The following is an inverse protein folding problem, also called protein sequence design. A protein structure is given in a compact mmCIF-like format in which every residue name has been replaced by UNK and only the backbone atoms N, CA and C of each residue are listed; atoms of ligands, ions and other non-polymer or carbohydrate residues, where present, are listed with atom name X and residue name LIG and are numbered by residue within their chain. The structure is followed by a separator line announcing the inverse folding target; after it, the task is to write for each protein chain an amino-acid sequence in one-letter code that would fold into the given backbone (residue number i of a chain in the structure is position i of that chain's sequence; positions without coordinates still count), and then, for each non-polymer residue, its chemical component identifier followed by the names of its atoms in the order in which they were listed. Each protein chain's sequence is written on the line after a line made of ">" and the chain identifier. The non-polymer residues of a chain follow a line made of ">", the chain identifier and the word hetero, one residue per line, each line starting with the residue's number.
data_IF_702030127666
#
_entry.id   IF_702030127666
#
_cell.length_a   1.000
_cell.length_b   1.000
_cell.length_c   1.000
_cell.angle_alpha   90.00
_cell.angle_beta   90.00
_cell.angle_gamma   90.00
#
_symmetry.space_group_name_H-M   'P 1'
#
loop_
_entity.id
_entity.type
_entity.pdbx_description
1 polymer ?
#
# COMPACT_ATOMS: atom_id res chain seq x y z
N UNK A 1 -4.84 -54.77 8.90
CA UNK A 1 -5.52 -53.51 8.77
C UNK A 1 -4.86 -52.31 9.81
N UNK A 2 -4.28 -52.67 10.51
CA UNK A 2 -3.19 -51.65 11.32
C UNK A 2 -2.27 -50.68 10.06
N UNK A 3 -1.42 -51.62 9.57
CA UNK A 3 -0.53 -51.49 8.47
C UNK A 3 -0.91 -50.41 7.90
N UNK A 4 -2.54 -50.46 6.91
CA UNK A 4 -2.87 -49.55 5.96
C UNK A 4 -3.23 -48.27 6.54
N UNK A 5 -3.64 -48.15 8.02
CA UNK A 5 -3.93 -47.40 8.67
C UNK A 5 -2.83 -46.50 8.77
N UNK A 6 -1.74 -46.56 9.69
CA UNK A 6 -0.38 -46.04 9.30
C UNK A 6 0.04 -45.19 8.41
N UNK A 7 0.12 -46.17 7.19
CA UNK A 7 0.11 -45.56 5.97
C UNK A 7 -0.48 -44.31 5.51
N UNK A 8 -1.83 -44.48 5.68
CA UNK A 8 -2.87 -43.40 5.19
C UNK A 8 -2.76 -42.42 6.16
N UNK A 9 -2.45 -42.48 7.37
CA UNK A 9 -2.06 -41.53 8.31
C UNK A 9 -1.31 -40.38 7.96
N UNK A 10 0.02 -41.25 7.45
CA UNK A 10 1.52 -40.83 6.82
C UNK A 10 1.49 -39.89 6.21
N UNK A 11 0.53 -40.24 5.20
CA UNK A 11 0.38 -39.64 3.82
C UNK A 11 -0.23 -38.54 3.75
N UNK A 12 -1.53 -38.59 4.67
CA UNK A 12 -1.62 -37.52 4.73
C UNK A 12 -0.56 -36.14 5.76
N UNK A 13 -0.45 -36.49 6.53
CA UNK A 13 0.05 -35.80 7.51
C UNK A 13 1.27 -35.29 7.02
N UNK A 14 2.33 -36.03 5.41
CA UNK A 14 3.20 -35.59 4.74
C UNK A 14 2.68 -33.97 3.64
N UNK A 15 0.99 -34.70 3.34
CA UNK A 15 0.75 -33.97 2.62
C UNK A 15 0.48 -32.26 2.87
N UNK A 16 0.34 -32.48 4.38
CA UNK A 16 -0.62 -30.95 4.90
C UNK A 16 0.81 -30.52 5.38
N UNK A 17 1.71 -31.37 5.93
CA UNK A 17 2.98 -30.19 5.59
C UNK A 17 4.04 -30.22 4.59
N UNK A 18 3.59 -30.39 3.72
CA UNK A 18 4.20 -29.93 2.43
C UNK A 18 3.18 -28.67 1.35
N UNK A 19 1.78 -29.19 1.96
CA UNK A 19 0.66 -27.52 1.88
C UNK A 19 1.10 -26.43 2.56
N UNK A 20 1.68 -26.57 3.63
CA UNK A 20 2.26 -25.63 4.62
C UNK A 20 3.70 -25.12 4.06
N UNK A 21 4.12 -25.78 3.84
CA UNK A 21 5.69 -25.28 3.06
C UNK A 21 5.59 -24.55 1.76
N UNK A 22 4.89 -25.08 0.96
CA UNK A 22 4.47 -24.52 -0.42
C UNK A 22 3.77 -23.57 -0.68
N UNK A 23 2.89 -23.05 1.02
CA UNK A 23 2.31 -21.72 0.76
C UNK A 23 3.29 -20.65 1.81
N UNK A 24 4.59 -20.86 2.15
CA UNK A 24 4.96 -19.71 2.66
C UNK A 24 5.70 -18.80 1.79
N UNK A 25 5.13 -17.78 1.46
CA UNK A 25 5.87 -16.94 0.90
C UNK A 25 6.34 -15.32 2.17
N UNK A 26 7.63 -15.31 1.62
CA UNK A 26 8.34 -13.91 2.38
C UNK A 26 7.87 -12.74 2.08
N UNK A 27 7.45 -11.71 2.43
CA UNK A 27 7.02 -10.80 2.33
C UNK A 27 7.31 -9.52 2.50
N UNK A 28 7.83 -8.13 2.49
CA UNK A 28 8.68 -7.12 2.76
C UNK A 28 7.54 -6.13 2.95
N UNK A 29 7.67 -5.34 3.40
CA UNK A 29 7.11 -3.87 4.11
C UNK A 29 8.15 -2.94 4.92
N UNK A 30 7.54 -1.62 4.65
CA UNK A 30 8.64 -0.60 5.48
C UNK A 30 7.59 -0.35 6.81
N UNK A 31 8.46 0.03 7.72
CA UNK A 31 6.87 0.03 8.54
C UNK A 31 7.56 0.95 9.83
N UNK A 32 7.27 1.41 10.56
CA UNK A 32 7.54 2.87 12.08
C UNK A 32 7.21 2.18 12.82
N UNK A 33 8.34 2.21 13.71
CA UNK A 33 7.64 1.69 15.14
C UNK A 33 6.96 -0.19 15.26
N UNK A 34 7.50 -0.46 14.07
CA UNK A 34 6.35 -2.11 14.54
C UNK A 34 5.41 -1.60 13.60
N UNK A 35 4.72 -0.89 13.06
CA UNK A 35 3.35 -0.58 12.45
C UNK A 35 3.74 -0.29 10.92
N UNK A 36 3.07 -1.17 9.94
CA UNK A 36 2.55 -0.99 8.74
C UNK A 36 2.33 0.13 7.99
N UNK A 37 0.93 0.68 8.84
CA UNK A 37 -0.14 1.48 8.48
C UNK A 37 0.05 2.87 9.03
N UNK A 38 0.85 3.51 8.90
CA UNK A 38 1.27 4.89 9.79
C UNK A 38 -0.24 5.27 9.55
N UNK A 39 -0.61 6.12 10.69
CA UNK A 39 -1.83 7.14 10.67
C UNK A 39 -1.10 8.56 10.24
N UNK A 40 -1.23 9.33 9.76
CA UNK A 40 -1.03 10.34 9.13
C UNK A 40 -1.41 11.97 9.58
N UNK A 41 -3.22 11.35 9.44
CA UNK A 41 -4.54 12.32 10.00
C UNK A 41 -5.35 11.54 10.54
N UNK A 42 -5.95 12.01 11.54
CA UNK A 42 -7.01 11.76 12.24
C UNK A 42 -8.42 12.90 12.10
N UNK A 43 -9.14 12.82 11.42
CA UNK A 43 -10.21 13.84 11.51
C UNK A 43 -11.38 12.99 11.70
N UNK A 44 -12.26 13.74 12.13
CA UNK A 44 -13.53 13.20 12.49
C UNK A 44 -14.89 12.76 11.10
N UNK A 45 -13.51 13.55 9.77
CA UNK A 45 -14.57 13.18 8.92
C UNK A 45 -13.70 12.21 7.88
N UNK A 46 -12.51 12.11 8.30
CA UNK A 46 -11.90 10.93 7.16
C UNK A 46 -10.42 10.71 8.02
N UNK A 47 -10.06 9.56 7.65
CA UNK A 47 -8.42 9.09 8.32
C UNK A 47 -7.66 8.85 6.88
N UNK A 48 -6.54 9.45 7.22
CA UNK A 48 -5.19 9.00 6.26
C UNK A 48 -4.41 8.62 7.16
N UNK A 49 -3.98 7.54 5.86
CA UNK A 49 -2.78 6.35 6.53
C UNK A 49 -1.96 6.69 5.50
N UNK A 50 -0.67 5.67 5.47
CA UNK A 50 0.56 6.29 5.05
C UNK A 50 1.10 4.19 4.67
N UNK A 51 1.05 3.41 4.01
CA UNK A 51 1.69 2.25 3.77
C UNK A 51 2.63 2.62 2.78
N UNK A 52 4.12 1.79 2.89
CA UNK A 52 5.31 1.61 1.97
C UNK A 52 6.00 0.11 1.60
N UNK A 53 5.83 -0.30 0.34
CA UNK A 53 5.84 -1.73 0.48
C UNK A 53 7.06 -2.11 -1.19
N UNK A 54 7.85 -3.20 -0.50
CA UNK A 54 8.98 -2.58 -1.86
C UNK A 54 8.51 -4.04 -2.82
N UNK A 55 8.80 -4.08 -4.10
CA UNK A 55 8.92 -4.72 -5.22
C UNK A 55 10.06 -4.74 -5.38
N UNK A 56 10.48 -5.76 -6.23
CA UNK A 56 11.79 -6.31 -6.82
C UNK A 56 12.63 -5.18 -7.26
N UNK A 57 11.56 -4.33 -7.97
CA UNK A 57 12.66 -2.73 -8.97
C UNK A 57 12.03 -2.04 -8.12
N UNK A 58 11.09 -1.60 -7.27
CA UNK A 58 10.59 -0.41 -7.19
C UNK A 58 9.98 -0.22 -5.68
N UNK A 59 9.47 0.79 -4.84
CA UNK A 59 9.23 1.17 -3.69
C UNK A 59 7.51 1.68 -4.34
N UNK A 60 6.46 1.08 -3.71
CA UNK A 60 5.56 1.54 -3.64
C UNK A 60 5.11 2.61 -1.88
N UNK A 61 5.17 3.68 -2.36
CA UNK A 61 4.54 4.34 -1.07
C UNK A 61 2.51 4.93 -1.57
N UNK A 62 1.55 4.09 -0.90
CA UNK A 62 0.34 4.06 -0.69
C UNK A 62 -0.02 5.04 0.37
N UNK A 63 -0.96 6.66 0.24
CA UNK A 63 -1.74 6.78 1.14
C UNK A 63 -3.31 6.81 0.95
N UNK A 64 -3.71 6.10 1.67
CA UNK A 64 -4.71 5.93 1.46
C UNK A 64 -5.73 7.01 2.20
N UNK A 65 -7.30 7.42 2.00
CA UNK A 65 -7.88 7.96 2.71
C UNK A 65 -9.38 6.81 2.63
N UNK A 66 -9.47 6.87 4.17
CA UNK A 66 -10.62 6.01 4.77
C UNK A 66 -11.91 6.84 5.58
N UNK A 67 -12.76 6.20 6.12
CA UNK A 67 -13.64 6.57 7.18
C UNK A 67 -14.54 8.03 6.28
N UNK A 68 -14.14 8.26 5.02
CA UNK A 68 -14.69 9.48 4.44
C UNK A 68 -16.51 9.51 4.44
N UNK A 69 -16.94 10.79 5.26
CA UNK A 69 -18.28 11.23 5.64
C UNK A 69 -18.30 12.80 4.80
N UNK A 70 -17.43 13.06 4.33
CA UNK A 70 -17.07 14.45 3.05
C UNK A 70 -15.90 14.18 2.22
N UNK A 71 -16.58 14.61 0.85
CA UNK A 71 -16.05 14.95 0.03
C UNK A 71 -14.53 15.62 0.37
N UNK A 72 -13.57 15.14 -0.34
CA UNK A 72 -12.14 16.13 -0.49
C UNK A 72 -11.87 16.20 -1.42
N UNK A 73 -11.13 17.75 -1.96
CA UNK A 73 -10.92 18.11 -3.04
C UNK A 73 -9.04 18.14 -2.60
N UNK A 74 -8.24 17.64 -3.42
CA UNK A 74 -6.82 17.53 -3.59
C UNK A 74 -5.93 18.41 -4.22
N UNK A 75 -5.74 19.81 -3.75
CA UNK A 75 -5.48 20.76 -4.24
C UNK A 75 -4.14 20.71 -4.61
N UNK A 76 -3.04 19.80 -4.62
CA UNK A 76 -1.96 19.12 -4.67
C UNK A 76 -1.14 18.41 -3.89
N UNK A 77 -0.61 17.05 -4.38
CA UNK A 77 0.00 16.41 -3.63
C UNK A 77 1.39 16.01 -3.86
N UNK A 78 2.51 15.84 -3.08
CA UNK A 78 4.04 14.94 -3.36
C UNK A 78 4.12 14.20 -2.54
N UNK A 79 4.73 13.15 -2.62
CA UNK A 79 6.10 12.35 -1.99
C UNK A 79 7.24 12.39 -2.27
N UNK A 80 8.00 12.41 -1.42
CA UNK A 80 9.59 12.42 -1.80
C UNK A 80 10.26 11.15 -0.86
N UNK A 81 10.90 9.92 -1.54
CA UNK A 81 11.66 9.39 -0.80
C UNK A 81 13.22 9.74 -0.37
N UNK A 82 13.71 9.41 0.66
CA UNK A 82 15.13 9.18 0.67
C UNK A 82 16.17 8.35 1.22
N UNK A 83 16.99 7.75 0.51
CA UNK A 83 17.65 6.81 1.28
C UNK A 83 19.49 7.06 0.96
N UNK A 84 19.97 8.18 1.61
CA UNK A 84 20.87 8.84 1.27
C UNK A 84 21.55 10.12 -0.02
N UNK A 85 20.11 9.59 -0.92
CA UNK A 85 19.52 10.26 -1.72
C UNK A 85 18.22 10.19 -1.90
N UNK A 86 17.75 11.54 -2.87
CA UNK A 86 16.46 11.25 -3.44
C UNK A 86 15.94 10.15 -4.24
N UNK A 87 15.14 9.25 -4.20
CA UNK A 87 14.72 8.34 -5.13
C UNK A 87 13.80 8.97 -6.31
N UNK A 88 14.24 8.34 -7.38
CA UNK A 88 13.49 8.65 -8.55
C UNK A 88 12.27 8.61 -8.69
N UNK A 89 10.96 9.35 -8.45
CA UNK A 89 9.45 8.82 -8.82
C UNK A 89 9.56 8.49 -10.33
N UNK A 90 8.84 7.19 -10.74
CA UNK A 90 8.82 6.67 -11.82
C UNK A 90 6.78 7.16 -12.04
N UNK A 91 6.12 7.05 -11.00
CA UNK A 91 4.95 7.47 -11.58
C UNK A 91 4.13 7.48 -10.71
N UNK A 92 2.84 8.20 -10.56
CA UNK A 92 1.39 8.27 -9.34
C UNK A 92 0.15 7.58 -10.28
N UNK A 93 -0.19 6.77 -9.53
CA UNK A 93 -1.29 6.27 -9.48
C UNK A 93 -2.17 6.84 -8.65
N UNK A 94 -3.88 6.70 -8.75
CA UNK A 94 -4.98 6.51 -8.00
C UNK A 94 -6.11 5.56 -8.17
N UNK A 95 -6.83 4.91 -7.49
CA UNK A 95 -7.44 4.25 -7.24
C UNK A 95 -8.61 4.40 -6.11
N UNK A 96 -10.03 3.60 -6.74
CA UNK A 96 -11.32 3.52 -5.67
C UNK A 96 -11.25 2.09 -5.39
N UNK A 97 -11.50 1.59 -3.88
CA UNK A 97 -11.63 0.83 -3.40
C UNK A 97 -12.37 -0.01 -4.12
N UNK A 98 -13.10 0.44 -4.52
CA UNK A 98 -14.33 -0.69 -5.06
C UNK A 98 -15.06 -0.69 -6.64
N UNK A 99 -14.10 0.15 -7.40
CA UNK A 99 -14.65 0.24 -8.90
C UNK A 99 -13.48 -0.13 -10.12
N UNK A 100 -13.65 -1.16 -11.08
CA UNK A 100 -13.16 -1.40 -12.04
C UNK A 100 -11.73 -1.27 -12.73
N UNK A 101 -11.27 -2.69 -13.37
CA UNK A 101 -9.80 -2.76 -13.80
C UNK A 101 -9.74 -1.30 -15.08
N UNK A 102 -11.35 -0.75 -15.40
CA UNK A 102 -10.70 -0.10 -16.67
C UNK A 102 -10.38 1.51 -16.19
N UNK A 103 -10.22 2.09 -14.84
CA UNK A 103 -9.79 3.25 -14.45
C UNK A 103 -8.33 2.93 -14.08
N UNK A 104 -7.99 1.95 -13.45
CA UNK A 104 -6.53 1.66 -12.87
C UNK A 104 -5.94 1.35 -14.24
N UNK A 105 -6.07 1.39 -15.32
CA UNK A 105 -5.69 1.66 -16.39
C UNK A 105 -5.11 3.28 -17.06
N UNK A 106 -5.56 4.32 -16.64
CA UNK A 106 -5.74 5.38 -17.13
C UNK A 106 -5.56 6.36 -16.02
N UNK A 107 -5.81 5.74 -14.84
CA UNK A 107 -5.33 6.31 -13.58
C UNK A 107 -3.60 6.76 -13.11
N UNK A 108 -3.08 6.90 -13.97
CA UNK A 108 -1.37 7.30 -13.98
C UNK A 108 -0.60 8.12 -14.53
N UNK A 109 0.13 8.60 -14.15
CA UNK A 109 0.79 10.37 -14.09
C UNK A 109 1.90 10.15 -13.65
N UNK A 110 2.70 10.84 -14.43
CA UNK A 110 4.31 11.27 -13.94
C UNK A 110 4.26 11.86 -12.91
N UNK A 111 3.51 12.80 -12.53
CA UNK A 111 3.57 13.42 -10.95
C UNK A 111 1.80 13.56 -10.82
N UNK A 112 1.39 14.18 -9.62
CA UNK A 112 0.11 13.91 -9.13
C UNK A 112 -1.03 15.34 -9.91
N UNK A 113 -0.10 16.28 -9.90
CA UNK A 113 -0.90 17.46 -10.87
C UNK A 113 -0.97 16.91 -11.91
N UNK A 114 -0.87 15.93 -12.90
CA UNK A 114 -0.76 15.60 -14.27
C UNK A 114 -2.18 14.11 -14.33
N UNK A 115 -2.71 13.68 -12.91
CA UNK A 115 -3.57 12.98 -12.80
C UNK A 115 -4.95 13.83 -13.17
N UNK A 116 -5.78 13.13 -13.76
CA UNK A 116 -7.33 13.28 -13.82
C UNK A 116 -8.20 14.53 -13.02
N UNK A 117 -8.54 15.37 -12.90
CA UNK A 117 -9.20 16.13 -12.38
C UNK A 117 -9.95 15.46 -11.18
N UNK A 118 -10.92 14.34 -12.14
CA UNK A 118 -11.90 13.78 -11.14
C UNK A 118 -11.27 12.60 -9.99
N UNK A 119 -10.13 12.38 -10.35
CA UNK A 119 -8.51 11.46 -9.56
C UNK A 119 -7.85 12.20 -8.65
N UNK A 120 -8.66 13.54 -8.45
CA UNK A 120 -7.99 14.60 -7.29
C UNK A 120 -9.23 14.51 -6.25
N UNK A 121 -10.40 13.99 -6.56
CA UNK A 121 -11.52 14.47 -5.81
C UNK A 121 -11.75 13.17 -5.05
N UNK A 122 -11.79 13.03 -3.55
CA UNK A 122 -12.14 11.42 -3.21
C UNK A 122 -13.48 11.73 -2.69
N UNK A 123 -14.38 11.06 -3.48
CA UNK A 123 -15.77 11.50 -2.83
C UNK A 123 -16.24 10.68 -1.67
N UNK A 124 -17.13 11.08 -0.83
CA UNK A 124 -17.67 9.99 0.35
C UNK A 124 -18.34 9.46 -0.22
N UNK A 125 -18.85 9.23 -1.15
CA UNK A 125 -19.83 8.09 -1.92
C UNK A 125 -18.70 6.53 -1.66
N UNK A 126 -17.36 6.62 -1.22
CA UNK A 126 -16.40 5.64 -1.22
C UNK A 126 -16.80 4.49 -0.28
N UNK A 127 -17.41 3.68 -0.09
CA UNK A 127 -17.63 2.93 0.88
C UNK A 127 -16.55 2.56 1.85
N UNK A 128 -15.19 1.86 1.30
CA UNK A 128 -13.78 1.20 1.56
C UNK A 128 -13.12 2.08 2.09
N UNK A 129 -12.33 2.87 0.54
CA UNK A 129 -10.90 3.62 0.36
C UNK A 129 -10.71 4.12 -0.73
N UNK A 130 -10.16 5.29 -0.82
CA UNK A 130 -9.41 5.62 -2.19
C UNK A 130 -8.09 5.96 -1.81
N UNK A 131 -7.24 5.69 -2.85
CA UNK A 131 -5.63 5.59 -2.39
C UNK A 131 -4.61 6.23 -3.77
N UNK A 132 -3.90 6.85 -3.02
CA UNK A 132 -2.91 7.27 -4.57
C UNK A 132 -1.58 6.45 -3.91
N UNK A 133 -0.94 6.25 -4.60
CA UNK A 133 0.37 4.84 -4.88
C UNK A 133 1.25 5.87 -6.15
N UNK A 134 2.65 6.19 -5.05
CA UNK A 134 4.02 7.04 -5.94
C UNK A 134 4.90 5.30 -5.84
N UNK A 135 5.03 5.33 -6.99
CA UNK A 135 5.89 4.49 -7.34
C UNK A 135 7.59 5.25 -7.76
N UNK A 136 8.50 4.66 -7.17
CA UNK A 136 10.06 5.03 -6.76
C UNK A 136 10.66 3.75 -7.83
N UNK A 137 11.49 3.99 -8.41
CA UNK A 137 12.94 3.65 -8.68
C UNK A 137 13.63 2.70 -7.81
N UNK A 138 13.79 1.38 -7.29
CA UNK A 138 14.99 0.53 -6.71
C UNK A 138 15.42 0.22 -7.62
N UNK A 139 16.87 0.27 -7.24
CA UNK A 139 18.15 -0.24 -7.52
C UNK A 139 18.11 -1.74 -6.69
N UNK A 140 17.82 -2.82 -7.24
CA UNK A 140 17.50 -4.03 -7.38
C UNK A 140 17.80 -4.85 -5.38
N UNK A 141 18.52 -3.67 -5.09
CA UNK A 141 18.61 -3.65 -3.62
C UNK A 141 17.56 -3.12 -2.67
N UNK A 142 17.03 -4.29 -1.57
CA UNK A 142 16.10 -3.62 -1.24
C UNK A 142 16.50 -2.67 0.42
N UNK A 143 15.98 -1.19 0.22
CA UNK A 143 17.17 -0.47 1.26
C UNK A 143 16.23 -0.58 2.80
N UNK A 144 17.25 -0.66 3.28
CA UNK A 144 17.41 -1.11 4.94
C UNK A 144 16.58 -0.23 5.77
N UNK A 145 16.66 1.61 5.73
CA UNK A 145 16.15 2.74 5.91
C UNK A 145 15.80 3.27 4.82
N UNK A 146 14.45 3.93 5.32
CA UNK A 146 14.23 5.28 4.39
C UNK A 146 13.54 6.16 5.12
N UNK A 147 13.44 7.53 4.40
CA UNK A 147 12.71 9.09 5.23
C UNK A 147 12.04 8.55 4.02
N UNK A 148 10.60 9.00 4.42
CA UNK A 148 9.14 9.73 3.41
C UNK A 148 8.67 10.91 3.69
N UNK A 149 9.21 11.86 3.24
CA UNK A 149 8.57 13.35 3.29
C UNK A 149 6.92 13.41 2.43
N UNK A 150 5.86 13.91 3.00
CA UNK A 150 4.73 13.78 2.22
C UNK A 150 4.17 15.76 3.05
N UNK A 151 3.85 16.18 1.74
CA UNK A 151 2.73 17.31 1.75
C UNK A 151 1.95 17.49 0.68
N UNK A 152 0.62 17.24 1.20
CA UNK A 152 -0.63 17.77 0.67
C UNK A 152 -1.60 18.61 1.41
N UNK A 153 -1.84 19.42 0.30
CA UNK A 153 -3.09 20.85 0.37
C UNK A 153 -4.66 19.87 -0.11
N UNK A 154 -5.27 20.08 1.43
CA UNK A 154 -6.54 19.88 1.12
C UNK A 154 -7.73 20.54 1.35
N UNK A 155 -8.93 20.38 0.43
CA UNK A 155 -10.07 21.32 0.72
C UNK A 155 -11.45 20.21 1.06
N UNK A 156 -11.77 20.51 2.49
CA UNK A 156 -13.05 19.73 2.89
C UNK A 156 -13.80 20.82 3.55
N UNK A 157 -15.07 20.79 2.24
CA UNK A 157 -16.37 21.53 2.36
C UNK A 157 -15.54 23.19 2.46
N UNK A 158 -15.26 23.95 1.90
CA UNK A 158 -14.24 24.70 1.94
C UNK A 158 -13.24 25.50 3.12
N UNK A 159 -13.16 24.42 4.31
CA UNK A 159 -11.43 24.33 4.91
C UNK A 159 -10.16 24.01 4.30
N UNK A 160 -9.76 25.11 4.18
CA UNK A 160 -8.20 24.64 3.65
C UNK A 160 -7.53 23.57 5.19
N UNK A 161 -7.17 22.68 4.33
CA UNK A 161 -6.24 21.75 5.78
C UNK A 161 -4.65 21.39 4.81
N UNK A 162 -3.75 21.11 5.65
CA UNK A 162 -2.24 21.39 4.73
C UNK A 162 -1.78 20.10 5.80
N UNK A 163 -1.18 18.79 5.15
CA UNK A 163 -0.45 18.00 5.59
C UNK A 163 1.00 17.82 5.36
N UNK A 164 1.89 18.29 6.41
CA UNK A 164 3.55 18.08 5.91
C UNK A 164 3.80 16.97 7.29
N UNK A 165 4.07 15.83 6.60
CA UNK A 165 4.67 15.09 7.50
C UNK A 165 6.52 14.42 7.18
N UNK A 166 7.04 14.34 8.21
CA UNK A 166 7.78 13.20 7.56
C UNK A 166 8.47 12.20 8.29
N UNK A 167 8.27 10.57 7.57
CA UNK A 167 8.33 9.90 8.65
C UNK A 167 9.60 8.75 7.98
N UNK A 168 10.18 8.01 8.73
CA UNK A 168 11.27 7.18 8.84
C UNK A 168 10.63 5.76 9.06
N UNK A 169 11.53 4.70 8.67
CA UNK A 169 10.47 3.27 8.26
C UNK A 169 12.18 2.42 8.28
N UNK A 170 11.42 1.65 8.14
CA UNK A 170 12.61 0.25 8.13
C UNK A 170 12.26 -0.55 7.68
N UNK A 171 12.85 -1.11 7.06
CA UNK A 171 12.39 -2.60 6.01
C UNK A 171 12.40 -3.74 7.39
N UNK A 172 11.22 -4.35 7.19
CA UNK A 172 10.77 -5.71 7.73
C UNK A 172 10.50 -6.96 6.68
N UNK A 173 10.44 -8.13 7.35
CA UNK A 173 10.83 -9.28 6.63
C UNK A 173 9.96 -9.95 7.32
N UNK A 174 8.60 -10.55 6.43
CA UNK A 174 7.61 -11.47 7.45
C UNK A 174 7.70 -12.82 6.49
N UNK A 175 7.27 -13.79 6.58
CA UNK A 175 6.64 -14.91 6.52
C UNK A 175 5.51 -15.08 6.84
N UNK A 176 4.77 -15.14 5.60
CA UNK A 176 2.92 -15.15 5.68
C UNK A 176 2.51 -16.28 4.67
N UNK A 177 1.91 -17.28 5.38
CA UNK A 177 1.32 -18.49 4.83
C UNK A 177 0.16 -17.87 4.22
N UNK A 178 0.38 -18.13 2.97
CA UNK A 178 -1.17 -17.67 1.71
C UNK A 178 -1.44 -19.52 0.82
N UNK A 179 -2.35 -19.76 1.55
CA UNK A 179 -3.45 -20.78 0.66
C UNK A 179 -2.67 -20.92 -0.55
N UNK A 180 -2.46 -21.83 -0.72
CA UNK A 180 -1.87 -22.25 -2.32
C UNK A 180 -3.12 -23.08 -3.03
N UNK A 181 -4.51 -23.00 -2.21
CA UNK A 181 -5.60 -22.75 -3.23
C UNK A 181 -6.21 -21.17 -3.57
N UNK A 182 -6.01 -20.94 -4.52
CA UNK A 182 -6.64 -19.77 -5.33
C UNK A 182 -7.51 -20.41 -6.13
N UNK A 183 -8.78 -20.05 -5.55
CA UNK A 183 -10.08 -19.97 -6.40
C UNK A 183 -9.75 -19.02 -7.52
N UNK A 184 -9.29 -19.21 -8.47
CA UNK A 184 -9.30 -18.77 -10.11
C UNK A 184 -10.67 -18.52 -10.62
#
# INVERSE_FOLDING_TARGET
>A
MKKLSVILFSAILLSVVWLYFSGLEKRYSYENTGKQNIELLENPNFKIQLSATPNDSALSVEIVFNKLNKTIIIDSASVEVFENQKLKLIEVSATDGFYNWVEEKNGKAETFNKLPEHLKIVHDSIEAYFNYSWNFEMKKIKLRNIKIKISMSLNVENKRMQLNKVVNMELFEKKVFVSPIRFH
#
